data_IF_930219538990
#
_entry.id   IF_930219538990
#
_cell.length_a   1.000
_cell.length_b   1.000
_cell.length_c   1.000
_cell.angle_alpha   90.00
_cell.angle_beta   90.00
_cell.angle_gamma   90.00
#
_symmetry.space_group_name_H-M   'P 1'
#
loop_
_entity.id
_entity.type
_entity.pdbx_description
1 polymer ?
#
# COMPACT_ATOMS: atom_id res chain seq x y z
N UNK A 1 18.07 -30.10 3.25
CA UNK A 1 17.72 -28.95 2.77
C UNK A 1 16.28 -28.54 2.88
N UNK A 2 15.81 -27.89 4.23
CA UNK A 2 14.94 -27.21 4.37
C UNK A 2 15.13 -25.29 4.86
N UNK A 3 14.00 -24.46 4.79
CA UNK A 3 13.95 -23.12 5.20
C UNK A 3 14.82 -22.53 3.93
N UNK A 4 14.43 -21.09 3.26
CA UNK A 4 13.42 -20.27 4.06
C UNK A 4 12.42 -20.19 3.00
N UNK A 5 10.88 -20.20 2.68
CA UNK A 5 10.30 -19.57 1.91
C UNK A 5 9.98 -18.06 2.26
N UNK A 6 9.79 -17.02 1.41
CA UNK A 6 10.27 -15.76 1.14
C UNK A 6 9.82 -15.11 2.79
N UNK A 7 10.68 -14.85 3.55
CA UNK A 7 10.12 -13.65 4.30
C UNK A 7 9.53 -12.77 4.30
N UNK A 8 7.89 -13.04 4.81
CA UNK A 8 6.93 -12.39 4.50
C UNK A 8 7.63 -10.75 5.24
N UNK A 9 7.83 -9.51 4.28
CA UNK A 9 8.76 -8.59 4.83
C UNK A 9 7.28 -7.89 5.79
N UNK A 10 7.35 -7.71 7.20
CA UNK A 10 6.27 -7.35 7.61
C UNK A 10 6.12 -5.96 7.63
N UNK A 11 5.45 -5.62 7.07
CA UNK A 11 4.41 -4.59 7.22
C UNK A 11 4.35 -3.82 8.61
N UNK A 12 4.77 -2.74 9.02
CA UNK A 12 4.57 -1.97 10.37
C UNK A 12 3.46 -1.17 9.98
N UNK A 13 2.57 -0.80 11.08
CA UNK A 13 1.53 0.48 11.22
C UNK A 13 1.96 1.33 11.19
N UNK A 14 3.10 2.09 11.62
CA UNK A 14 4.32 2.84 11.21
C UNK A 14 4.29 3.23 9.91
N UNK A 15 4.98 2.06 8.60
CA UNK A 15 4.92 2.42 7.57
C UNK A 15 4.14 2.92 6.72
N UNK A 16 2.63 2.13 7.13
CA UNK A 16 1.51 2.47 6.48
C UNK A 16 0.99 3.71 7.06
N UNK A 17 1.16 4.21 8.26
CA UNK A 17 0.70 5.31 8.48
C UNK A 17 1.54 6.52 7.57
N UNK A 18 2.84 6.19 7.31
CA UNK A 18 3.32 7.51 6.68
C UNK A 18 2.52 7.50 4.93
N UNK A 19 2.15 6.77 4.84
CA UNK A 19 1.44 6.70 3.71
C UNK A 19 -0.29 6.93 3.27
N UNK A 20 -0.46 7.06 4.89
CA UNK A 20 -1.94 7.90 5.04
C UNK A 20 -2.68 9.16 4.20
N UNK A 21 -1.11 10.04 3.72
CA UNK A 21 -1.51 11.58 2.95
C UNK A 21 -2.14 11.00 1.69
N UNK A 22 -0.78 9.88 1.10
CA UNK A 22 -1.27 9.26 -0.01
C UNK A 22 -2.35 8.66 -0.35
N UNK A 23 -2.72 7.53 0.46
CA UNK A 23 -4.08 7.00 0.59
C UNK A 23 -5.39 8.12 0.26
N UNK A 24 -5.35 8.71 1.28
CA UNK A 24 -6.41 10.17 0.70
C UNK A 24 -6.04 11.18 -0.31
N UNK A 25 -5.20 10.81 -0.84
CA UNK A 25 -5.10 11.57 -2.32
C UNK A 25 -5.58 10.64 -3.42
N UNK A 26 -5.45 9.53 -3.22
CA UNK A 26 -6.09 8.40 -3.86
C UNK A 26 -7.66 8.14 -4.08
N UNK A 27 -8.07 8.03 -2.78
CA UNK A 27 -8.99 7.88 -2.43
C UNK A 27 -10.43 9.48 -3.00
N UNK A 28 -9.91 10.41 -2.98
CA UNK A 28 -10.39 11.60 -3.28
C UNK A 28 -10.17 11.77 -4.60
N UNK A 29 -9.54 10.82 -5.48
CA UNK A 29 -9.90 10.97 -7.36
C UNK A 29 -11.39 10.53 -7.50
N UNK A 30 -12.05 9.05 -6.32
CA UNK A 30 -13.04 8.44 -6.85
C UNK A 30 -14.22 8.81 -6.02
N UNK A 31 -13.97 10.13 -5.33
CA UNK A 31 -15.02 10.17 -4.91
C UNK A 31 -16.99 10.45 -5.57
N UNK A 32 -16.39 10.69 -6.71
CA UNK A 32 -17.55 10.96 -7.54
C UNK A 32 -18.19 9.24 -7.73
N UNK A 33 -17.96 8.19 -7.01
CA UNK A 33 -18.14 6.94 -7.92
C UNK A 33 -19.74 6.82 -6.97
N UNK A 34 -20.21 7.24 -5.81
CA UNK A 34 -21.08 7.48 -5.39
C UNK A 34 -20.92 6.42 -3.79
N UNK A 35 -19.47 6.14 -3.68
CA UNK A 35 -19.15 5.32 -2.56
C UNK A 35 -18.90 6.17 -1.43
N UNK A 36 -19.08 5.91 -0.11
CA UNK A 36 -18.33 6.85 1.32
C UNK A 36 -16.71 6.89 0.65
N UNK A 37 -16.81 7.96 1.30
CA UNK A 37 -15.04 8.52 1.44
C UNK A 37 -14.35 7.28 2.20
N UNK A 38 -14.86 6.60 3.03
CA UNK A 38 -13.93 6.09 4.16
C UNK A 38 -13.84 5.02 3.37
N UNK A 39 -14.71 4.42 2.77
CA UNK A 39 -14.80 2.66 1.72
C UNK A 39 -13.88 2.88 0.50
N UNK A 40 -13.69 4.36 0.25
CA UNK A 40 -12.77 4.39 -0.88
C UNK A 40 -11.28 4.25 -0.21
N UNK A 41 -11.05 5.31 1.05
CA UNK A 41 -9.47 5.08 2.15
C UNK A 41 -9.43 3.72 2.01
N UNK A 42 -10.35 3.03 2.62
CA UNK A 42 -10.40 1.58 3.03
C UNK A 42 -9.61 0.51 1.63
N UNK A 43 -10.26 0.82 0.56
CA UNK A 43 -9.97 -0.02 -1.08
C UNK A 43 -8.30 0.91 -1.57
N UNK A 44 -8.16 1.71 -1.07
CA UNK A 44 -6.93 2.26 -1.52
C UNK A 44 -5.78 2.20 -0.52
N UNK A 45 -6.15 1.78 0.80
CA UNK A 45 -5.10 0.92 1.92
C UNK A 45 -5.05 -0.54 1.40
N UNK A 46 -5.64 -1.26 0.81
CA UNK A 46 -5.47 -2.32 0.71
C UNK A 46 -4.37 -2.71 -1.08
N UNK A 47 -4.69 -1.51 -1.82
CA UNK A 47 -3.70 -1.32 -2.98
C UNK A 47 -2.59 -1.27 -2.27
N UNK A 48 -2.27 -0.02 -1.33
CA UNK A 48 -1.27 0.17 -0.97
C UNK A 48 -0.84 -0.97 -0.17
N UNK A 49 -1.42 -1.93 0.65
CA UNK A 49 -0.51 -3.08 1.26
C UNK A 49 -0.02 -4.56 0.33
N UNK A 50 -0.82 -4.01 -0.88
CA UNK A 50 -0.39 -4.96 -2.23
C UNK A 50 0.77 -4.83 -2.47
N UNK A 51 1.00 -3.08 -2.95
CA UNK A 51 1.91 -2.32 -3.38
C UNK A 51 2.95 -2.73 -2.59
N UNK A 52 3.30 -2.46 -1.12
CA UNK A 52 4.22 -2.82 -0.18
C UNK A 52 4.75 -4.19 0.06
N UNK A 53 3.94 -5.43 -0.15
CA UNK A 53 4.31 -6.71 -1.13
C UNK A 53 4.98 -7.01 -1.92
N UNK A 54 4.32 -6.43 -2.57
CA UNK A 54 5.14 -6.69 -3.93
C UNK A 54 6.40 -5.96 -3.90
N UNK A 55 6.52 -4.91 -3.64
CA UNK A 55 7.67 -3.83 -3.95
C UNK A 55 9.17 -4.79 -3.18
N UNK A 56 9.70 -4.34 -4.02
CA UNK A 56 11.81 -5.06 -4.05
C UNK A 56 12.41 -4.10 -4.10
N UNK A 57 12.87 -3.79 -3.01
CA UNK A 57 13.84 -2.23 -2.54
C UNK A 57 15.05 -2.61 -3.75
N UNK A 58 15.55 -4.12 -3.47
CA UNK A 58 16.94 -4.64 -4.21
C UNK A 58 16.92 -4.61 -5.91
N UNK A 59 15.54 -4.30 -6.38
CA UNK A 59 15.37 -3.63 -7.86
C UNK A 59 15.84 -1.73 -7.90
N UNK A 60 15.83 -1.56 -6.90
CA UNK A 60 16.84 0.00 -7.00
C UNK A 60 15.61 1.56 -7.69
N UNK A 61 14.45 0.86 -7.54
CA UNK A 61 13.24 1.85 -7.76
C UNK A 61 12.55 2.22 -6.57
N UNK A 62 11.98 3.83 -6.64
CA UNK A 62 11.64 4.16 -5.46
C UNK A 62 10.45 3.52 -5.34
N UNK A 63 9.76 3.35 -3.92
CA UNK A 63 8.47 2.75 -4.11
C UNK A 63 7.61 3.52 -4.36
N UNK A 64 7.62 4.98 -4.49
CA UNK A 64 6.62 6.01 -4.77
C UNK A 64 6.45 5.82 -6.84
N UNK A 65 7.24 5.68 -7.62
CA UNK A 65 7.15 4.95 -8.85
C UNK A 65 7.38 3.99 -9.03
N UNK A 66 6.63 2.17 -7.91
CA UNK A 66 6.47 1.51 -8.61
C UNK A 66 4.60 1.29 -8.38
#
# INVERSE_FOLDING_TARGET
MKSNGGVLNKISDQTINNYKPLVKSIARKYINSGEPIEDLEQIAYLGLLNALQLFNEKKGVKFETY
#
